data_IF_056469146034
#
_entry.id   IF_056469146034
#
_cell.length_a   1.000
_cell.length_b   1.000
_cell.length_c   1.000
_cell.angle_alpha   90.00
_cell.angle_beta   90.00
_cell.angle_gamma   90.00
#
_symmetry.space_group_name_H-M   'P 1'
#
loop_
_entity.id
_entity.type
_entity.pdbx_description
1 polymer ?
#
# COMPACT_ATOMS: atom_id res chain seq x y z
N UNK A 1 -57.55 28.20 1.26
CA UNK A 1 -55.85 28.68 1.15
C UNK A 1 -55.28 27.63 1.76
N UNK A 2 -54.55 27.47 1.03
CA UNK A 2 -52.94 26.35 1.31
C UNK A 2 -52.05 27.18 1.44
N UNK A 3 -51.18 27.61 2.24
CA UNK A 3 -50.21 28.19 2.45
C UNK A 3 -49.03 26.99 2.65
N UNK A 4 -48.97 27.20 1.60
CA UNK A 4 -47.09 26.36 1.10
C UNK A 4 -46.14 27.52 1.79
N UNK A 5 -45.73 27.08 3.04
CA UNK A 5 -44.34 27.41 3.48
C UNK A 5 -42.88 26.67 2.71
N UNK A 6 -42.28 27.91 2.56
CA UNK A 6 -41.16 27.63 1.87
C UNK A 6 -40.23 27.68 2.77
N UNK A 7 -39.50 26.70 3.72
CA UNK A 7 -38.22 26.90 4.54
C UNK A 7 -37.40 27.68 3.10
N UNK A 8 -36.41 28.81 3.98
CA UNK A 8 -35.82 29.48 3.23
C UNK A 8 -34.72 28.57 3.45
N UNK A 9 -34.31 27.93 2.28
CA UNK A 9 -32.69 27.20 2.27
C UNK A 9 -31.59 28.09 2.87
N UNK A 10 -30.85 27.41 3.99
CA UNK A 10 -29.44 28.00 4.27
C UNK A 10 -28.58 27.95 3.04
N UNK A 11 -28.57 28.88 2.59
CA UNK A 11 -27.06 28.75 1.22
C UNK A 11 -25.92 29.04 1.46
N UNK A 12 -24.80 28.75 0.94
CA UNK A 12 -23.42 28.60 0.83
C UNK A 12 -22.82 30.19 0.21
N UNK A 13 -22.95 31.16 1.03
CA UNK A 13 -22.42 32.22 0.35
C UNK A 13 -20.91 32.73 0.04
N UNK A 14 -20.10 32.04 0.77
CA UNK A 14 -18.46 31.61 0.33
C UNK A 14 -17.94 30.68 0.88
N UNK A 15 -16.62 29.65 0.31
CA UNK A 15 -16.15 29.26 0.91
C UNK A 15 -14.50 29.85 0.85
N UNK A 16 -14.01 29.73 2.42
CA UNK A 16 -12.75 30.28 3.02
C UNK A 16 -11.95 29.16 3.01
N UNK A 17 -10.52 28.93 2.19
CA UNK A 17 -9.48 27.83 2.33
C UNK A 17 -8.06 28.56 3.24
N UNK A 18 -8.21 28.08 4.59
CA UNK A 18 -6.95 28.95 5.37
C UNK A 18 -6.11 27.77 5.63
N UNK A 19 -4.58 28.29 5.61
CA UNK A 19 -3.36 27.63 6.14
C UNK A 19 -3.03 26.42 5.00
N UNK A 20 -3.34 26.63 3.86
CA UNK A 20 -2.55 26.14 2.67
C UNK A 20 -1.03 27.04 2.42
N UNK A 21 -0.08 26.34 2.01
CA UNK A 21 1.01 26.47 1.48
C UNK A 21 1.88 25.96 0.49
N UNK A 22 1.95 24.49 -0.09
CA UNK A 22 2.13 24.13 -1.00
C UNK A 22 1.13 23.43 -1.87
N UNK A 23 -0.18 23.71 -1.08
CA UNK A 23 -1.45 22.65 -1.82
C UNK A 23 -2.06 24.36 -2.38
N UNK A 24 -2.31 24.42 -3.86
CA UNK A 24 -3.28 25.04 -4.62
C UNK A 24 -4.49 25.00 -3.99
N UNK A 25 -5.23 26.18 -3.91
CA UNK A 25 -6.75 26.44 -3.24
C UNK A 25 -7.47 26.10 -4.57
N UNK A 26 -6.77 26.49 -5.57
CA UNK A 26 -7.81 26.14 -7.05
C UNK A 26 -8.23 24.72 -6.93
N UNK A 27 -6.88 23.95 -6.56
CA UNK A 27 -7.32 22.23 -6.38
C UNK A 27 -7.78 22.01 -5.38
N UNK A 28 -8.27 22.46 -3.75
CA UNK A 28 -9.12 22.69 -3.03
C UNK A 28 -10.45 22.56 -3.63
N UNK A 29 -10.51 23.89 -4.14
CA UNK A 29 -11.97 24.47 -4.64
C UNK A 29 -12.50 22.90 -5.82
N UNK A 30 -11.68 22.55 -6.69
CA UNK A 30 -12.12 21.59 -7.79
C UNK A 30 -12.36 20.03 -6.62
N UNK A 31 -11.81 19.83 -5.45
CA UNK A 31 -12.19 18.81 -5.61
C UNK A 31 -13.08 18.56 -4.14
N UNK A 32 -13.37 20.00 -3.10
CA UNK A 32 -14.82 19.60 -2.34
C UNK A 32 -15.66 19.74 -2.75
N UNK A 33 -17.26 18.91 -2.59
CA UNK A 33 -18.50 19.22 -2.67
C UNK A 33 -18.96 20.57 -1.96
N UNK A 34 -18.62 21.13 -1.02
CA UNK A 34 -18.86 22.54 -0.26
C UNK A 34 -18.81 23.56 -1.88
N UNK A 35 -19.55 24.57 -2.04
CA UNK A 35 -19.12 25.67 -2.73
C UNK A 35 -20.09 26.77 -2.91
N UNK A 36 -19.81 27.83 -3.39
CA UNK A 36 -20.96 28.97 -2.70
C UNK A 36 -21.91 28.65 -3.85
N UNK A 37 -23.14 28.64 -3.88
CA UNK A 37 -24.31 28.97 -3.78
C UNK A 37 -24.63 27.57 -4.41
N UNK A 38 -24.59 26.72 -3.34
CA UNK A 38 -25.20 25.52 -2.67
C UNK A 38 -25.78 25.34 -1.74
N UNK A 39 -26.79 24.72 -1.21
CA UNK A 39 -27.59 24.49 0.49
C UNK A 39 -26.61 24.08 1.07
N UNK A 40 -26.52 24.67 2.41
CA UNK A 40 -25.60 24.40 3.43
C UNK A 40 -25.90 22.65 4.26
N UNK A 41 -25.09 22.01 3.34
CA UNK A 41 -25.20 20.74 4.17
C UNK A 41 -24.50 19.99 5.11
N UNK A 42 -24.21 19.77 6.43
CA UNK A 42 -23.68 19.42 7.19
C UNK A 42 -22.88 17.98 6.44
N UNK A 43 -23.57 17.68 6.07
CA UNK A 43 -23.38 15.79 5.77
C UNK A 43 -22.18 16.08 4.80
N UNK A 44 -22.45 16.91 3.62
CA UNK A 44 -21.49 17.17 2.57
C UNK A 44 -20.01 17.87 3.28
N UNK A 45 -20.53 18.80 3.87
CA UNK A 45 -19.05 19.50 4.97
C UNK A 45 -18.42 18.43 5.44
N UNK A 46 -18.55 17.44 6.30
CA UNK A 46 -18.07 16.00 6.75
C UNK A 46 -17.50 15.39 6.22
N UNK A 47 -18.06 14.98 4.94
CA UNK A 47 -17.59 14.29 3.62
C UNK A 47 -15.42 14.59 3.05
N UNK A 48 -16.33 16.36 2.41
CA UNK A 48 -15.21 17.17 2.38
C UNK A 48 -14.15 16.63 3.75
N UNK A 49 -14.43 17.21 4.59
CA UNK A 49 -13.21 17.27 5.84
C UNK A 49 -12.31 15.84 5.58
N UNK A 50 -13.29 14.33 6.02
CA UNK A 50 -12.63 13.21 5.58
C UNK A 50 -11.58 13.33 4.29
N UNK A 51 -12.43 13.58 3.02
CA UNK A 51 -11.53 13.29 1.94
C UNK A 51 -10.17 14.25 1.88
N UNK A 52 -10.38 15.32 2.69
CA UNK A 52 -9.30 16.37 2.63
C UNK A 52 -8.42 15.56 4.26
N UNK A 53 -8.49 15.30 4.91
CA UNK A 53 -7.72 14.87 5.85
C UNK A 53 -7.15 13.35 5.40
N UNK A 54 -7.96 12.35 3.72
CA UNK A 54 -6.62 11.46 3.41
C UNK A 54 -5.71 11.90 2.48
N UNK A 55 -5.50 13.65 2.02
CA UNK A 55 -4.77 13.85 0.67
C UNK A 55 -3.17 13.62 2.10
N UNK A 56 -2.17 13.38 1.03
CA UNK A 56 -1.10 13.23 1.72
C UNK A 56 -0.50 14.61 2.26
N UNK A 57 -0.58 15.24 1.88
CA UNK A 57 -0.91 17.14 2.05
C UNK A 57 -1.15 17.15 3.24
N UNK A 58 -1.76 16.56 3.71
CA UNK A 58 -2.84 17.18 5.03
C UNK A 58 -2.68 16.66 6.03
N UNK A 59 -2.09 17.00 7.03
CA UNK A 59 -1.99 16.92 8.43
C UNK A 59 -3.45 16.58 9.27
N UNK A 60 -4.16 17.34 8.56
CA UNK A 60 -5.51 17.50 9.90
C UNK A 60 -6.41 18.84 9.06
N UNK A 61 -7.31 18.80 9.02
CA UNK A 61 -8.50 19.78 8.20
C UNK A 61 -9.81 19.65 9.47
N UNK A 62 -10.11 20.88 9.59
CA UNK A 62 -11.56 21.11 10.29
C UNK A 62 -12.18 22.39 9.38
N UNK A 63 -13.64 22.32 9.84
CA UNK A 63 -14.47 23.63 9.48
C UNK A 63 -15.04 24.48 10.72
N UNK A 64 -15.34 25.38 9.69
CA UNK A 64 -16.44 26.57 11.06
C UNK A 64 -16.98 26.85 10.04
N UNK A 65 -18.32 27.33 10.15
CA UNK A 65 -19.61 27.50 9.81
C UNK A 65 -20.04 28.94 10.52
N UNK A 66 -20.33 30.17 9.68
CA UNK A 66 -20.26 31.34 10.67
C UNK A 66 -21.48 31.94 9.88
N UNK A 67 -22.36 32.80 10.12
CA UNK A 67 -23.98 33.10 9.59
C UNK A 67 -23.24 34.34 9.09
N UNK A 68 -23.29 34.57 7.66
CA UNK A 68 -22.66 35.86 7.10
C UNK A 68 -24.00 36.66 7.11
N UNK A 69 -25.12 36.64 6.85
CA UNK A 69 -26.45 38.09 6.70
C UNK A 69 -27.48 37.23 6.12
N UNK A 70 -28.50 36.93 6.81
CA UNK A 70 -29.89 35.95 7.08
C UNK A 70 -29.55 34.91 6.76
N UNK A 71 -30.24 34.50 5.89
CA UNK A 71 -29.94 32.39 5.50
C UNK A 71 -28.81 32.45 4.58
N UNK A 72 -28.11 33.27 4.55
CA UNK A 72 -26.37 33.21 3.95
C UNK A 72 -25.38 32.84 4.62
N UNK A 73 -24.46 32.05 4.62
CA UNK A 73 -23.39 31.50 6.11
C UNK A 73 -22.14 31.11 4.95
N UNK A 74 -21.30 31.46 5.69
CA UNK A 74 -19.84 31.28 5.02
C UNK A 74 -18.98 30.18 5.68
N UNK A 75 -18.46 29.34 5.01
CA UNK A 75 -17.33 27.79 5.52
C UNK A 75 -16.40 28.28 4.93
N UNK A 76 -15.79 28.26 6.36
CA UNK A 76 -14.19 28.39 6.50
C UNK A 76 -13.43 26.91 6.68
N UNK A 77 -12.89 26.55 5.94
CA UNK A 77 -11.95 25.58 6.13
C UNK A 77 -10.94 25.51 6.10
N UNK A 78 -9.97 25.23 7.58
CA UNK A 78 -8.90 24.86 7.88
C UNK A 78 -8.16 23.82 7.70
N UNK A 79 -7.25 24.35 6.50
CA UNK A 79 -6.14 22.99 6.53
C UNK A 79 -4.74 23.14 7.36
N UNK A 80 -4.41 22.05 7.64
CA UNK A 80 -2.90 21.94 8.36
C UNK A 80 -1.92 20.96 7.50
N UNK A 81 -1.40 22.02 6.33
CA UNK A 81 -0.52 20.83 5.26
C UNK A 81 0.95 19.96 6.34
N UNK A 82 0.68 19.14 5.85
CA UNK A 82 2.36 18.14 5.86
C UNK A 82 3.44 18.34 4.71
N UNK A 83 4.16 17.65 5.34
CA UNK A 83 5.52 17.67 4.53
C UNK A 83 5.35 16.65 3.42
N UNK A 84 5.50 16.31 2.32
CA UNK A 84 5.02 15.44 1.55
C UNK A 84 6.43 14.72 0.60
N UNK A 85 7.22 15.76 0.41
CA UNK A 85 8.44 14.91 -0.39
C UNK A 85 9.24 14.10 1.08
N UNK A 86 8.92 13.03 0.47
CA UNK A 86 10.04 11.64 1.23
C UNK A 86 11.00 11.17 0.53
N UNK A 87 11.90 11.23 1.21
CA UNK A 87 13.41 10.27 0.73
C UNK A 87 12.97 8.97 0.78
N UNK A 88 13.62 7.87 -0.11
CA UNK A 88 13.13 6.36 -0.22
C UNK A 88 14.95 5.97 -0.09
N UNK A 89 15.35 5.76 1.29
CA UNK A 89 16.40 5.42 1.58
C UNK A 89 16.38 3.67 2.39
N UNK A 90 17.30 3.13 1.70
CA UNK A 90 17.15 1.67 2.18
C UNK A 90 18.50 1.34 2.28
N UNK A 91 19.25 0.63 2.81
CA UNK A 91 20.95 0.24 3.08
C UNK A 91 20.09 -1.39 3.43
N UNK A 92 20.86 -2.65 3.04
CA UNK A 92 21.00 -4.12 3.23
C UNK A 92 21.93 -4.92 2.93
N UNK A 93 22.21 -6.03 3.09
CA UNK A 93 23.13 -6.83 2.73
C UNK A 93 22.81 -8.40 1.93
N UNK A 94 22.82 -8.44 0.47
CA UNK A 94 22.03 -9.49 -0.17
C UNK A 94 22.98 -10.74 0.33
N UNK A 95 22.49 -12.20 -0.45
CA UNK A 95 22.74 -12.96 0.12
C UNK A 95 24.04 -13.60 -0.17
N UNK A 96 24.56 -13.15 -1.35
CA UNK A 96 26.10 -13.18 -2.00
C UNK A 96 26.79 -12.36 -1.30
N UNK A 97 26.34 -11.44 -0.04
CA UNK A 97 27.11 -11.04 0.99
C UNK A 97 27.45 -9.15 0.42
N UNK A 98 27.03 -9.13 -0.93
CA UNK A 98 26.91 -7.64 -1.42
C UNK A 98 26.53 -6.34 -0.09
N UNK A 99 27.20 -5.40 -0.27
CA UNK A 99 26.44 -4.16 0.14
C UNK A 99 25.33 -3.38 -1.00
N UNK A 100 24.16 -3.45 -0.64
CA UNK A 100 22.84 -2.87 -1.11
C UNK A 100 22.11 -1.87 -0.72
N UNK A 101 21.78 -0.99 -1.67
CA UNK A 101 21.39 0.25 -1.34
C UNK A 101 20.29 0.70 -2.46
N UNK A 102 19.08 1.29 -1.69
CA UNK A 102 17.90 2.02 -2.39
C UNK A 102 18.00 3.55 -2.51
N UNK A 103 17.75 4.58 -3.29
CA UNK A 103 18.17 5.55 -2.92
C UNK A 103 16.82 6.50 -3.95
N UNK A 104 15.94 6.84 -3.14
CA UNK A 104 14.53 7.61 -4.10
C UNK A 104 13.80 8.87 -3.47
N UNK A 105 13.58 9.30 -4.23
CA UNK A 105 12.65 10.49 -3.56
C UNK A 105 11.07 10.36 -4.50
N UNK A 106 10.22 10.71 -3.72
CA UNK A 106 9.12 10.65 -3.71
C UNK A 106 8.34 12.19 -2.96
N UNK A 107 7.20 13.06 -4.16
CA UNK A 107 6.78 13.89 -3.99
C UNK A 107 5.36 13.49 -4.02
N UNK A 108 4.35 13.27 -2.81
CA UNK A 108 3.24 12.95 -2.81
C UNK A 108 1.93 14.46 -2.99
N UNK A 109 2.54 15.22 -3.46
CA UNK A 109 2.26 16.69 -3.66
C UNK A 109 2.59 17.38 -4.99
N UNK A 110 2.84 17.14 -5.51
CA UNK A 110 3.41 17.21 -7.02
C UNK A 110 3.02 18.52 -7.29
N UNK A 111 3.37 19.71 -7.63
CA UNK A 111 2.86 20.83 -8.12
C UNK A 111 1.67 21.55 -7.25
N UNK A 112 1.77 20.82 -6.24
CA UNK A 112 0.50 20.96 -5.04
C UNK A 112 -0.79 20.69 -5.47
N UNK A 113 -1.17 19.51 -5.90
CA UNK A 113 -2.67 18.97 -7.01
C UNK A 113 -2.72 17.65 -6.24
N UNK A 114 -2.17 17.14 -5.07
CA UNK A 114 -2.20 15.48 -4.88
C UNK A 114 -1.98 14.26 -6.13
N UNK A 115 -0.96 14.98 -6.39
CA UNK A 115 -0.04 14.07 -7.79
C UNK A 115 0.98 13.41 -6.66
N UNK A 116 1.24 12.21 -7.25
CA UNK A 116 2.77 11.59 -6.65
C UNK A 116 3.71 11.78 -7.31
N UNK A 117 4.27 12.03 -7.98
CA UNK A 117 5.72 11.73 -8.90
C UNK A 117 6.97 11.45 -7.79
N UNK A 118 7.56 10.55 -8.66
CA UNK A 118 8.55 9.77 -7.75
C UNK A 118 9.62 8.75 -8.62
N UNK A 119 10.95 8.30 -7.92
CA UNK A 119 11.11 7.31 -8.51
C UNK A 119 12.37 6.55 -7.81
N UNK A 120 12.88 6.02 -7.84
CA UNK A 120 14.29 5.72 -7.57
C UNK A 120 15.30 4.56 -8.00
N UNK A 121 16.39 4.86 -7.64
CA UNK A 121 17.44 4.42 -7.92
C UNK A 121 17.93 2.82 -6.78
N UNK A 122 18.29 1.70 -7.34
CA UNK A 122 18.68 0.68 -6.62
C UNK A 122 19.83 0.17 -7.28
N UNK A 123 20.75 -0.26 -6.15
CA UNK A 123 21.88 -1.76 -6.58
C UNK A 123 22.08 -2.00 -5.24
N UNK A 124 21.45 -4.06 -6.31
CA UNK A 124 22.00 -4.83 -5.40
C UNK A 124 23.56 -5.68 -5.97
N UNK A 125 23.80 -5.62 -6.35
CA UNK A 125 24.64 -6.24 -7.83
C UNK A 125 24.25 -6.14 -8.89
N UNK A 126 22.85 -5.46 -8.75
CA UNK A 126 22.41 -5.30 -10.27
C UNK A 126 21.65 -3.76 -10.48
N UNK A 127 21.56 -3.17 -11.10
CA UNK A 127 21.00 -2.17 -11.43
C UNK A 127 19.64 -2.22 -11.82
N UNK A 128 19.09 -1.87 -10.80
CA UNK A 128 17.55 -1.03 -10.83
C UNK A 128 17.24 0.16 -11.01
N UNK A 129 16.29 0.42 -11.52
CA UNK A 129 15.13 2.01 -11.56
C UNK A 129 14.28 1.71 -11.56
N UNK A 130 12.94 2.80 -11.06
CA UNK A 130 11.71 2.95 -11.09
C UNK A 130 11.12 4.56 -11.62
N UNK A 131 10.23 4.82 -12.20
CA UNK A 131 9.78 6.25 -12.21
C UNK A 131 8.00 6.13 -12.57
N UNK A 132 7.57 6.85 -10.95
CA UNK A 132 5.87 6.66 -10.91
C UNK A 132 5.37 7.53 -10.93
N UNK A 133 4.12 8.07 -11.35
CA UNK A 133 3.49 8.67 -11.63
C UNK A 133 2.20 8.80 -11.25
N UNK A 134 1.15 9.36 -10.36
CA UNK A 134 -0.07 8.78 -10.12
C UNK A 134 -0.79 10.40 -9.82
N UNK A 135 -1.76 11.18 -10.64
CA UNK A 135 -2.80 11.50 -10.12
C UNK A 135 -3.96 11.98 -9.89
N UNK A 136 -4.60 11.14 -9.01
CA UNK A 136 -6.27 10.62 -9.19
C UNK A 136 -7.07 11.71 -9.36
N UNK A 137 -7.14 12.91 -9.59
CA UNK A 137 -7.95 13.90 -9.69
C UNK A 137 -7.32 14.90 -11.30
N UNK A 138 -6.57 14.18 -12.21
CA UNK A 138 -6.04 14.91 -13.21
C UNK A 138 -7.00 15.40 -13.82
N UNK A 139 -7.86 14.57 -13.99
CA UNK A 139 -9.10 15.24 -15.21
C UNK A 139 -10.20 15.66 -14.67
N UNK A 140 -11.05 15.29 -13.49
CA UNK A 140 -11.99 15.51 -12.59
C UNK A 140 -11.63 15.32 -11.18
N UNK A 141 -12.35 15.62 -10.27
CA UNK A 141 -12.80 15.17 -9.04
C UNK A 141 -12.58 13.76 -8.91
N UNK A 142 -12.97 13.01 -9.85
CA UNK A 142 -13.29 11.53 -9.72
C UNK A 142 -12.35 10.55 -10.93
N UNK A 143 -11.55 11.09 -11.62
CA UNK A 143 -11.12 10.74 -12.49
C UNK A 143 -9.56 10.95 -12.61
N UNK A 144 -9.12 10.31 -13.03
CA UNK A 144 -7.15 10.18 -12.73
C UNK A 144 -6.72 9.30 -13.83
N UNK A 145 -5.05 9.28 -13.56
CA UNK A 145 -4.18 8.29 -14.48
C UNK A 145 -3.14 7.80 -13.34
N UNK A 146 -2.98 6.44 -13.73
CA UNK A 146 -0.96 6.63 -13.01
C UNK A 146 -0.86 5.83 -14.16
N UNK A 147 1.07 6.19 -14.17
CA UNK A 147 1.60 5.26 -14.98
C UNK A 147 2.82 5.27 -14.47
N UNK A 148 3.53 4.03 -14.70
CA UNK A 148 4.48 3.52 -14.13
C UNK A 148 5.37 2.82 -14.97
N UNK A 149 7.13 3.21 -15.15
CA UNK A 149 8.06 2.72 -15.62
C UNK A 149 8.79 1.48 -14.29
N UNK A 150 9.15 0.78 -14.25
CA UNK A 150 10.48 0.10 -13.88
C UNK A 150 11.11 -0.92 -14.84
N UNK A 151 12.72 -0.82 -14.51
CA UNK A 151 13.49 -1.81 -14.60
C UNK A 151 13.72 -2.38 -13.37
N UNK A 152 14.05 -3.98 -13.12
CA UNK A 152 13.92 -4.00 -12.49
C UNK A 152 15.05 -5.31 -12.70
N UNK A 153 16.54 -5.80 -11.54
CA UNK A 153 16.77 -6.81 -11.97
C UNK A 153 17.77 -7.61 -10.48
N UNK A 154 16.95 -8.15 -10.26
CA UNK A 154 17.67 -9.08 -8.95
C UNK A 154 18.15 -10.82 -9.10
N UNK A 155 18.82 -11.60 -8.32
CA UNK A 155 19.04 -12.81 -8.33
C UNK A 155 18.03 -13.26 -7.48
N UNK A 156 17.19 -14.72 -7.89
CA UNK A 156 16.38 -14.91 -8.05
C UNK A 156 16.63 -16.77 -7.75
N UNK A 157 16.79 -17.57 -6.65
CA UNK A 157 16.81 -18.75 -6.56
C UNK A 157 15.26 -19.32 -7.55
N UNK A 158 15.26 -20.36 -8.42
CA UNK A 158 14.58 -20.83 -8.94
C UNK A 158 14.68 -22.47 -8.42
N UNK A 159 13.73 -22.96 -7.51
CA UNK A 159 13.14 -24.74 -7.71
C UNK A 159 13.03 -25.40 -8.35
N UNK A 160 13.82 -26.32 -8.59
CA UNK A 160 13.40 -27.60 -9.35
C UNK A 160 12.87 -28.78 -8.43
N UNK A 161 11.90 -29.17 -7.62
CA UNK A 161 11.96 -30.09 -7.07
C UNK A 161 12.79 -29.88 -5.44
N UNK A 162 13.78 -30.97 -5.44
CA UNK A 162 14.80 -30.42 -4.28
C UNK A 162 16.18 -30.09 -4.90
N UNK A 163 16.41 -29.21 -5.97
CA UNK A 163 17.38 -28.53 -6.89
C UNK A 163 16.89 -27.46 -6.92
N UNK A 164 18.21 -26.34 -6.75
CA UNK A 164 18.25 -25.54 -6.62
C UNK A 164 19.08 -24.57 -7.62
N UNK A 165 18.77 -23.52 -8.39
CA UNK A 165 19.33 -22.47 -9.66
C UNK A 165 19.32 -21.79 -9.33
N UNK A 166 20.38 -20.61 -9.19
CA UNK A 166 20.06 -19.25 -9.26
C UNK A 166 20.08 -18.63 -10.53
N UNK A 167 19.42 -17.55 -10.74
CA UNK A 167 19.22 -16.73 -11.85
C UNK A 167 19.16 -15.62 -11.91
N UNK A 168 19.95 -14.23 -12.78
CA UNK A 168 19.86 -13.11 -12.93
C UNK A 168 18.30 -13.22 -13.86
N UNK A 169 17.57 -12.54 -12.40
CA UNK A 169 16.03 -12.00 -13.29
C UNK A 169 15.75 -10.41 -13.62
N UNK A 170 15.52 -10.22 -14.48
CA UNK A 170 15.40 -8.79 -14.94
C UNK A 170 13.80 -8.66 -15.80
N UNK A 171 13.62 -7.70 -15.03
CA UNK A 171 11.92 -7.36 -15.54
C UNK A 171 12.04 -5.78 -16.41
N UNK A 172 11.56 -6.02 -17.34
CA UNK A 172 11.31 -3.79 -17.42
C UNK A 172 10.18 -4.19 -17.79
N UNK A 173 9.24 -3.25 -17.30
CA UNK A 173 7.68 -3.02 -17.22
C UNK A 173 7.28 -1.60 -17.79
N UNK A 174 6.12 -1.45 -18.12
CA UNK A 174 5.48 0.19 -18.17
C UNK A 174 3.85 -0.21 -17.83
N UNK A 175 3.37 0.11 -16.81
CA UNK A 175 2.42 0.51 -16.35
C UNK A 175 1.42 2.07 -16.53
N UNK A 176 -0.24 1.61 -17.21
CA UNK A 176 -1.19 2.26 -17.37
C UNK A 176 -2.10 2.23 -16.41
N UNK A 177 -2.84 2.88 -15.78
CA UNK A 177 -3.88 2.65 -14.79
C UNK A 177 -5.18 4.03 -14.85
N UNK A 178 -6.28 3.97 -15.12
CA UNK A 178 -7.23 4.87 -15.31
C UNK A 178 -8.27 4.65 -13.48
N UNK A 179 -8.00 5.85 -13.27
CA UNK A 179 -8.20 5.95 -11.52
C UNK A 179 -9.78 6.45 -11.22
N UNK A 180 -10.59 5.55 -10.89
CA UNK A 180 -11.85 6.28 -10.94
C UNK A 180 -12.16 6.04 -9.17
N UNK A 181 -12.70 7.56 -8.87
CA UNK A 181 -13.55 7.63 -7.49
C UNK A 181 -14.78 7.40 -7.80
N UNK A 182 -15.27 6.57 -7.29
CA UNK A 182 -16.80 5.89 -7.34
C UNK A 182 -17.44 7.47 -6.18
N UNK A 183 -17.09 7.37 -5.00
CA UNK A 183 -17.56 7.85 -4.00
C UNK A 183 -16.77 7.98 -2.84
N UNK A 184 -16.78 8.91 -1.60
CA UNK A 184 -15.82 8.93 -0.80
C UNK A 184 -15.01 7.49 0.02
N UNK A 185 -15.66 6.81 0.10
CA UNK A 185 -14.53 5.29 0.21
C UNK A 185 -14.89 4.50 -0.73
N UNK A 186 -15.41 4.46 -2.31
CA UNK A 186 -15.12 3.33 -3.12
C UNK A 186 -14.22 3.86 -4.12
N UNK A 187 -13.24 3.12 -4.41
CA UNK A 187 -12.53 4.03 -6.01
C UNK A 187 -12.28 2.56 -6.14
N UNK A 188 -11.82 2.39 -7.85
CA UNK A 188 -11.88 1.27 -8.46
C UNK A 188 -10.22 2.18 -9.54
N UNK A 189 -9.39 1.23 -9.58
CA UNK A 189 -8.34 1.35 -10.76
C UNK A 189 -8.27 0.57 -11.12
N UNK A 190 -7.41 0.47 -12.83
CA UNK A 190 -7.85 -0.74 -14.03
C UNK A 190 -7.12 -0.47 -14.80
N UNK A 191 -6.53 -1.37 -15.63
CA UNK A 191 -5.77 -0.78 -16.49
C UNK A 191 -4.73 -2.45 -17.23
N UNK A 192 -3.58 -1.97 -17.50
CA UNK A 192 -2.48 -2.91 -18.62
C UNK A 192 -1.09 -2.54 -18.24
N UNK A 193 -0.55 -3.60 -17.94
CA UNK A 193 1.42 -3.94 -17.83
C UNK A 193 1.16 -4.29 -18.74
N UNK A 194 2.80 -4.18 -19.72
CA UNK A 194 3.15 -4.85 -20.53
C UNK A 194 4.65 -4.86 -20.05
N UNK A 195 5.14 -5.72 -19.84
CA UNK A 195 6.37 -6.01 -19.62
C UNK A 195 7.05 -7.48 -20.12
N UNK A 196 8.58 -6.83 -20.15
CA UNK A 196 9.02 -8.04 -20.87
C UNK A 196 10.07 -9.04 -19.25
N UNK A 197 10.93 -10.19 -19.03
CA UNK A 197 10.88 -11.11 -18.51
C UNK A 197 12.24 -11.81 -19.11
N UNK A 198 13.30 -11.63 -18.66
CA UNK A 198 14.69 -12.42 -18.44
C UNK A 198 14.86 -13.26 -17.33
N UNK A 199 15.80 -13.97 -17.98
CA UNK A 199 15.91 -15.00 -17.36
C UNK A 199 17.43 -15.53 -17.15
N UNK A 200 18.46 -15.36 -16.91
CA UNK A 200 20.02 -15.48 -17.38
C UNK A 200 20.79 -16.46 -16.16
N UNK A 201 20.94 -17.86 -16.32
CA UNK A 201 21.51 -18.48 -15.43
C UNK A 201 22.82 -18.15 -15.01
N UNK A 202 22.95 -18.13 -13.82
CA UNK A 202 23.63 -17.14 -12.88
C UNK A 202 24.89 -18.78 -12.39
N UNK A 203 24.26 -19.26 -12.12
CA UNK A 203 25.05 -20.94 -10.34
C UNK A 203 23.97 -21.55 -10.55
N UNK A 204 24.45 -23.52 -10.01
CA UNK A 204 23.44 -24.00 -9.38
C UNK A 204 23.62 -24.82 -10.09
N UNK A 205 22.22 -26.52 -10.16
CA UNK A 205 22.54 -27.12 -10.79
C UNK A 205 21.84 -26.85 -12.59
N UNK A 206 22.14 -27.67 -13.39
CA UNK A 206 21.61 -27.47 -14.88
C UNK A 206 21.16 -28.67 -15.21
N UNK A 207 19.79 -28.64 -16.17
CA UNK A 207 19.75 -29.69 -16.72
C UNK A 207 19.15 -29.58 -18.40
N UNK A 208 19.15 -30.31 -18.70
CA UNK A 208 18.56 -30.20 -20.56
C UNK A 208 17.16 -29.49 -21.05
N UNK A 209 16.40 -29.66 -19.80
CA UNK A 209 15.16 -29.45 -19.44
C UNK A 209 14.57 -28.30 -18.83
N UNK A 210 15.92 -27.67 -18.53
CA UNK A 210 15.12 -26.16 -17.93
C UNK A 210 16.78 -25.12 -18.75
N UNK A 211 16.13 -24.08 -19.33
CA UNK A 211 16.48 -23.20 -20.51
C UNK A 211 17.66 -22.15 -19.25
N UNK A 212 18.44 -22.29 -19.92
CA UNK A 212 20.03 -21.69 -19.07
C UNK A 212 19.48 -20.06 -19.54
N UNK A 213 18.73 -19.35 -20.41
CA UNK A 213 18.21 -18.43 -20.54
C UNK A 213 16.65 -18.28 -21.66
N UNK A 214 16.07 -17.34 -21.01
CA UNK A 214 14.61 -17.36 -21.15
C UNK A 214 14.39 -15.81 -21.42
N UNK A 215 13.47 -15.88 -22.30
CA UNK A 215 13.20 -14.23 -22.44
C UNK A 215 11.12 -14.03 -22.91
N UNK A 216 11.33 -13.60 -22.24
CA UNK A 216 9.26 -13.88 -22.50
C UNK A 216 8.51 -12.10 -22.48
N UNK A 217 8.04 -12.27 -23.46
CA UNK A 217 7.36 -11.12 -23.55
C UNK A 217 5.47 -11.10 -22.91
N UNK A 218 5.32 -10.20 -21.83
CA UNK A 218 3.98 -10.73 -21.15
C UNK A 218 3.10 -9.18 -20.69
N UNK A 219 1.66 -9.56 -21.06
CA UNK A 219 0.98 -8.72 -20.51
C UNK A 219 0.09 -9.11 -19.41
N UNK A 220 0.06 -7.62 -18.83
CA UNK A 220 -1.27 -7.98 -17.58
C UNK A 220 -2.13 -7.07 -17.54
N UNK A 221 -3.25 -7.59 -17.29
CA UNK A 221 -4.86 -6.67 -16.98
C UNK A 221 -4.56 -6.77 -15.94
N UNK A 222 -5.02 -5.62 -15.24
CA UNK A 222 -5.21 -5.32 -14.15
C UNK A 222 -6.33 -4.65 -13.31
N UNK A 223 -7.27 -5.07 -12.25
CA UNK A 223 -8.04 -4.31 -11.31
C UNK A 223 -7.81 -4.53 -9.97
N UNK A 224 -8.21 -3.37 -9.65
CA UNK A 224 -7.84 -3.41 -8.23
C UNK A 224 -9.10 -2.33 -7.29
N UNK A 225 -10.01 -2.67 -6.64
CA UNK A 225 -10.93 -2.31 -6.00
C UNK A 225 -10.71 -1.98 -4.74
N UNK A 226 -11.28 -0.76 -4.07
CA UNK A 226 -10.90 -0.06 -3.29
C UNK A 226 -12.25 0.22 -1.80
N UNK A 227 -12.71 -0.51 -0.92
CA UNK A 227 -13.61 0.47 -0.13
C UNK A 227 -12.54 0.61 1.30
N UNK A 228 -12.85 2.00 1.54
CA UNK A 228 -11.76 2.74 2.56
C UNK A 228 -12.78 3.48 3.48
N UNK A 229 -13.44 2.72 5.00
CA UNK A 229 -13.85 3.68 5.66
C UNK A 229 -13.20 3.77 6.83
N UNK A 230 -11.50 4.21 6.92
CA UNK A 230 -10.82 4.65 7.86
C UNK A 230 -10.83 6.00 8.14
N UNK A 231 -10.55 6.27 9.47
CA UNK A 231 -10.83 7.70 9.83
C UNK A 231 -9.69 7.85 10.43
N UNK A 232 -8.62 8.99 10.49
CA UNK A 232 -7.83 8.99 10.40
C UNK A 232 -7.73 10.27 11.76
N UNK A 233 -6.73 10.27 12.70
CA UNK A 233 -6.76 11.49 13.81
C UNK A 233 -4.87 11.12 14.61
N UNK A 234 -4.38 12.16 13.28
CA UNK A 234 -2.78 11.46 13.87
C UNK A 234 -2.19 10.05 13.59
N UNK A 235 -1.70 9.44 14.61
CA UNK A 235 -1.22 8.06 14.47
C UNK A 235 -2.36 6.94 15.07
N UNK A 236 -3.65 7.35 15.57
CA UNK A 236 -4.96 6.49 15.84
C UNK A 236 -5.63 6.66 14.48
N UNK A 237 -5.89 5.19 14.15
CA UNK A 237 -6.46 4.38 12.84
C UNK A 237 -7.51 3.98 13.67
N UNK A 238 -8.71 4.44 12.53
CA UNK A 238 -10.22 3.99 13.14
C UNK A 238 -11.07 3.45 12.02
N UNK A 239 -11.76 2.18 11.97
CA UNK A 239 -12.69 1.55 10.80
C UNK A 239 -12.13 0.44 10.07
N UNK A 240 -13.14 0.48 9.09
CA UNK A 240 -12.20 -1.15 8.18
C UNK A 240 -11.91 -0.10 6.64
N UNK A 241 -11.32 -0.93 6.01
CA UNK A 241 -10.62 -0.98 4.57
C UNK A 241 -10.59 -2.32 4.18
N UNK A 242 -11.26 -2.45 2.62
CA UNK A 242 -10.85 -3.62 1.93
C UNK A 242 -9.76 -2.91 0.75
N UNK A 243 -9.14 -3.90 0.45
CA UNK A 243 -8.57 -3.67 -1.12
C UNK A 243 -8.50 -5.21 -1.94
N UNK A 244 -8.84 -5.26 -3.03
CA UNK A 244 -9.00 -6.48 -3.83
C UNK A 244 -8.09 -6.15 -4.94
N UNK A 245 -7.91 -6.91 -5.12
CA UNK A 245 -6.91 -7.21 -6.00
C UNK A 245 -6.64 -7.69 -7.05
N UNK A 246 -6.95 -7.94 -8.77
CA UNK A 246 -7.32 -9.00 -9.61
C UNK A 246 -6.11 -8.53 -10.54
N UNK A 247 -5.77 -9.83 -11.54
CA UNK A 247 -4.52 -9.93 -12.11
C UNK A 247 -4.86 -10.94 -13.14
N UNK A 248 -5.02 -10.13 -14.70
CA UNK A 248 -4.87 -11.82 -15.80
C UNK A 248 -3.56 -11.46 -16.31
N UNK A 249 -2.81 -12.40 -16.40
CA UNK A 249 -1.54 -12.30 -17.25
C UNK A 249 -1.88 -12.97 -18.10
N UNK A 250 -0.85 -12.76 -19.14
CA UNK A 250 -1.21 -13.87 -20.78
C UNK A 250 0.03 -13.68 -21.03
N UNK A 251 0.67 -14.35 -22.17
CA UNK A 251 2.23 -14.47 -22.86
C UNK A 251 1.82 -15.47 -23.90
N UNK A 252 2.59 -15.14 -25.22
CA UNK A 252 2.53 -15.82 -26.36
C UNK A 252 3.91 -16.96 -25.72
N UNK A 253 4.06 -17.72 -24.93
CA UNK A 253 5.37 -18.65 -24.70
C UNK A 253 5.07 -19.94 -24.51
N UNK A 254 5.56 -21.16 -24.86
CA UNK A 254 5.36 -22.28 -24.32
C UNK A 254 5.69 -22.86 -22.89
N UNK A 255 6.33 -22.09 -22.23
CA UNK A 255 6.65 -22.37 -21.21
C UNK A 255 6.23 -21.79 -19.54
N UNK A 256 5.22 -20.65 -20.04
CA UNK A 256 3.91 -20.14 -19.34
C UNK A 256 2.57 -20.20 -19.61
N UNK A 257 1.89 -20.57 -19.33
CA UNK A 257 0.13 -20.74 -19.24
C UNK A 257 -0.46 -19.23 -18.35
N UNK A 258 -1.14 -18.63 -19.59
CA UNK A 258 -2.14 -17.97 -18.78
C UNK A 258 -2.71 -18.22 -17.26
N UNK A 259 -2.45 -16.96 -16.56
CA UNK A 259 -3.14 -17.20 -15.27
C UNK A 259 -3.91 -16.05 -14.85
N UNK A 260 -4.85 -16.35 -13.73
CA UNK A 260 -5.22 -15.63 -12.71
C UNK A 260 -4.86 -15.70 -11.61
N UNK A 261 -4.78 -14.24 -11.11
CA UNK A 261 -4.41 -13.98 -9.65
C UNK A 261 -5.33 -13.34 -9.11
N UNK A 262 -5.56 -13.58 -7.79
CA UNK A 262 -6.99 -12.20 -6.92
C UNK A 262 -6.58 -12.58 -5.73
N UNK A 263 -5.98 -11.71 -5.05
CA UNK A 263 -6.42 -11.74 -3.45
C UNK A 263 -6.95 -10.68 -2.41
N UNK A 264 -7.47 -10.42 -1.76
CA UNK A 264 -7.94 -9.33 -0.94
C UNK A 264 -7.39 -9.03 0.50
N UNK A 265 -6.98 -7.53 0.91
CA UNK A 265 -6.25 -7.38 2.23
C UNK A 265 -7.66 -6.81 2.82
N UNK A 266 -8.17 -7.09 4.15
CA UNK A 266 -8.92 -6.75 5.19
C UNK A 266 -7.83 -6.00 6.04
N UNK A 267 -8.42 -4.93 5.97
CA UNK A 267 -8.05 -3.56 7.50
C UNK A 267 -8.80 -3.44 8.30
N UNK A 268 -8.86 -3.34 9.55
CA UNK A 268 -9.65 -3.15 10.39
C UNK A 268 -8.72 -2.80 12.07
N UNK A 269 -9.36 -1.34 12.11
CA UNK A 269 -8.32 -0.76 13.53
C UNK A 269 -9.54 -0.32 14.46
N UNK A 270 -9.00 -0.61 16.03
CA UNK A 270 -10.09 0.06 16.63
C UNK A 270 -9.52 0.65 17.32
N UNK A 271 -9.51 2.06 18.01
CA UNK A 271 -8.90 3.09 19.03
C UNK A 271 -9.38 1.94 20.92
N UNK A 272 -8.65 2.17 21.34
CA UNK A 272 -8.78 1.78 22.61
C UNK A 272 -8.60 2.73 23.68
N UNK A 273 -9.23 2.74 24.39
CA UNK A 273 -9.11 4.13 25.60
C UNK A 273 -8.55 5.29 24.61
N UNK A 274 -7.66 6.74 25.58
CA UNK A 274 -7.27 7.24 25.14
C UNK A 274 -5.67 6.89 24.22
N UNK A 275 -4.69 6.15 24.59
CA UNK A 275 -4.01 5.76 23.81
C UNK A 275 -3.34 5.07 23.11
N UNK A 276 -4.44 3.27 23.11
CA UNK A 276 -4.08 2.25 22.86
C UNK A 276 -4.69 2.41 21.11
N UNK A 277 -3.93 1.64 20.57
CA UNK A 277 -4.99 1.18 19.06
C UNK A 277 -4.71 0.00 18.23
N UNK A 278 -5.83 -1.14 18.54
CA UNK A 278 -5.48 -2.21 17.81
C UNK A 278 -5.96 -2.33 16.38
N UNK A 279 -5.08 -3.05 15.74
CA UNK A 279 -4.70 -3.35 14.01
C UNK A 279 -4.74 -4.12 13.75
N UNK A 280 -5.37 -4.75 12.87
CA UNK A 280 -5.51 -6.46 12.09
C UNK A 280 -5.04 -5.76 10.52
N UNK A 281 -4.73 -6.72 10.11
CA UNK A 281 -4.30 -7.20 8.57
C UNK A 281 -4.92 -8.56 8.33
N UNK A 282 -5.29 -9.24 7.70
CA UNK A 282 -6.25 -10.10 7.03
C UNK A 282 -6.28 -10.46 5.25
N UNK A 283 -5.05 -11.03 4.77
CA UNK A 283 -4.73 -11.13 3.13
C UNK A 283 -5.49 -12.82 3.18
N UNK A 284 -6.19 -13.20 2.05
CA UNK A 284 -6.42 -14.08 1.48
C UNK A 284 -6.36 -13.81 -0.17
N UNK A 285 -5.67 -14.45 -0.68
CA UNK A 285 -5.26 -14.74 -1.94
C UNK A 285 -5.37 -15.85 -2.71
N UNK A 286 -5.59 -16.39 -3.98
CA UNK A 286 -5.59 -17.49 -4.70
C UNK A 286 -4.87 -17.16 -6.32
N UNK A 287 -4.01 -17.77 -6.93
CA UNK A 287 -3.81 -17.87 -8.08
C UNK A 287 -4.32 -19.15 -8.88
N UNK A 288 -4.44 -19.45 -9.91
CA UNK A 288 -4.48 -20.26 -11.25
C UNK A 288 -3.17 -21.63 -10.52
N UNK A 289 -3.54 -22.93 -10.23
CA UNK A 289 -2.71 -23.67 -9.45
C UNK A 289 -2.22 -24.79 -10.59
N UNK A 290 -0.81 -23.67 -11.35
CA UNK A 290 -0.01 -24.39 -11.85
C UNK A 290 1.18 -24.83 -10.68
N UNK A 291 1.89 -26.01 -11.51
CA UNK A 291 3.42 -26.53 -10.31
C UNK A 291 4.46 -25.69 -11.38
N UNK A 292 4.73 -25.00 -10.76
CA UNK A 292 5.88 -23.49 -11.55
C UNK A 292 6.59 -22.96 -9.99
N UNK A 293 7.99 -23.28 -10.25
CA UNK A 293 8.63 -22.63 -9.65
C UNK A 293 8.52 -20.65 -9.51
N UNK A 294 7.22 -20.30 -10.57
CA UNK A 294 6.81 -18.70 -10.92
C UNK A 294 5.74 -18.15 -10.47
N UNK A 295 5.34 -19.03 -9.13
CA UNK A 295 4.09 -19.04 -8.43
C UNK A 295 4.37 -17.60 -7.57
N UNK A 296 2.77 -16.88 -7.73
CA UNK A 296 3.09 -15.43 -7.42
C UNK A 296 2.81 -14.99 -6.06
N UNK A 297 2.91 -15.76 -5.15
CA UNK A 297 2.61 -15.43 -3.63
C UNK A 297 3.45 -15.73 -2.80
N UNK A 298 4.58 -14.73 -2.78
CA UNK A 298 6.07 -15.04 -1.90
C UNK A 298 5.77 -14.67 -0.45
N UNK A 299 6.72 -15.32 0.00
CA UNK A 299 6.55 -14.90 1.85
C UNK A 299 7.73 -14.01 2.21
N UNK A 300 7.39 -12.90 2.55
CA UNK A 300 8.36 -11.60 2.96
C UNK A 300 8.25 -11.42 4.45
N UNK A 301 9.75 -10.96 5.16
CA UNK A 301 9.88 -10.27 6.45
C UNK A 301 9.31 -8.67 6.05
N UNK A 302 8.89 -8.12 5.09
CA UNK A 302 8.53 -6.81 5.01
C UNK A 302 7.13 -6.77 4.30
N UNK A 303 6.90 -7.85 4.11
CA UNK A 303 5.32 -7.61 3.54
C UNK A 303 4.62 -8.72 4.28
N UNK A 304 5.04 -9.70 5.07
CA UNK A 304 4.23 -10.49 5.63
C UNK A 304 3.91 -11.13 6.51
N UNK A 305 5.29 -11.61 7.13
CA UNK A 305 5.59 -12.22 8.35
C UNK A 305 7.20 -11.07 8.95
N UNK A 306 6.90 -11.10 10.08
CA UNK A 306 8.12 -10.23 10.76
C UNK A 306 8.84 -11.28 11.29
N UNK A 307 10.07 -11.82 11.50
CA UNK A 307 11.08 -12.61 11.63
C UNK A 307 11.06 -13.35 10.66
N UNK A 308 10.78 -13.78 9.81
CA UNK A 308 11.15 -14.94 8.72
C UNK A 308 12.25 -15.04 8.24
N UNK A 309 12.39 -13.93 7.80
CA UNK A 309 13.90 -13.44 7.82
C UNK A 309 14.08 -13.67 5.96
N UNK A 310 15.24 -13.83 4.69
CA UNK A 310 15.00 -13.58 3.33
C UNK A 310 14.89 -15.04 2.66
N UNK A 311 13.65 -15.35 3.64
CA UNK A 311 13.06 -16.75 2.77
C UNK A 311 12.68 -16.42 1.84
N UNK A 312 12.50 -16.99 0.92
CA UNK A 312 11.51 -16.61 -0.57
C UNK A 312 11.03 -18.00 -0.77
N UNK A 313 9.96 -18.37 0.12
CA UNK A 313 9.03 -19.49 -0.23
C UNK A 313 7.81 -19.31 -1.49
N UNK A 314 7.52 -19.77 -2.35
CA UNK A 314 6.29 -19.09 -3.05
C UNK A 314 5.07 -20.00 -2.70
N UNK A 315 4.19 -19.42 -3.26
CA UNK A 315 2.46 -20.27 -3.01
C UNK A 315 1.53 -19.86 -4.18
N UNK A 316 0.70 -20.81 -4.78
CA UNK A 316 -0.34 -20.70 -5.48
C UNK A 316 -1.17 -20.13 -4.56
N UNK A 317 -1.48 -20.04 -3.62
CA UNK A 317 -2.32 -18.82 -2.50
C UNK A 317 -2.02 -18.91 -1.21
N UNK A 318 -2.04 -17.96 -0.59
CA UNK A 318 -1.75 -17.18 0.63
C UNK A 318 -2.67 -16.97 1.47
N UNK A 319 -2.43 -17.36 2.98
CA UNK A 319 -3.38 -16.94 3.74
C UNK A 319 -2.42 -16.24 4.43
N UNK A 320 -2.76 -14.41 5.20
CA UNK A 320 -1.83 -14.30 6.11
C UNK A 320 -2.92 -13.30 7.22
N UNK A 321 -2.46 -13.15 8.29
CA UNK A 321 -2.97 -12.69 9.45
C UNK A 321 -2.28 -11.51 10.37
N UNK A 322 -1.78 -10.71 10.52
CA UNK A 322 -1.64 -9.51 11.50
C UNK A 322 -2.15 -9.07 12.43
N UNK A 323 -2.34 -9.13 13.81
CA UNK A 323 -3.03 -8.49 14.85
C UNK A 323 -1.51 -7.57 15.71
N UNK A 324 -1.46 -6.74 15.53
CA UNK A 324 -1.20 -5.72 17.06
C UNK A 324 -1.72 -4.33 17.63
N UNK A 325 -1.17 -4.44 18.69
CA UNK A 325 -1.68 -4.10 19.71
C UNK A 325 -0.50 -2.47 20.06
N UNK A 326 -1.13 -1.30 19.68
CA UNK A 326 -0.20 -0.31 19.40
C UNK A 326 -0.87 0.57 19.98
N UNK A 327 0.22 1.01 21.14
CA UNK A 327 0.53 1.51 22.87
C UNK A 327 1.50 2.83 22.45
N UNK A 328 0.37 4.25 22.51
CA UNK A 328 1.47 5.55 22.67
C UNK A 328 1.86 5.99 24.01
N UNK A 329 3.26 5.92 24.02
CA UNK A 329 4.03 6.12 25.23
C UNK A 329 4.35 7.74 25.22
N UNK A 330 4.71 8.08 24.18
CA UNK A 330 5.06 10.01 24.15
C UNK A 330 4.31 10.55 22.86
N UNK A 331 3.43 11.35 23.28
CA UNK A 331 2.61 12.58 22.01
C UNK A 331 3.38 13.85 22.21
N UNK A 332 3.92 14.38 21.27
CA UNK A 332 4.12 16.00 21.23
C UNK A 332 3.67 16.13 19.80
N UNK A 333 3.30 17.49 19.78
CA UNK A 333 3.23 18.43 18.68
C UNK A 333 4.20 17.70 17.34
N UNK A 334 5.40 17.25 17.59
CA UNK A 334 5.90 17.30 16.59
C UNK A 334 6.64 15.76 16.39
N UNK A 335 6.46 14.54 17.23
CA UNK A 335 7.19 13.51 17.24
C UNK A 335 5.74 12.59 18.19
N UNK A 336 4.85 11.72 18.17
CA UNK A 336 4.82 10.37 18.66
C UNK A 336 5.75 9.24 18.66
N UNK A 337 5.94 8.48 19.96
CA UNK A 337 6.01 6.97 20.05
C UNK A 337 5.64 5.99 20.47
N UNK A 338 5.06 5.04 20.02
CA UNK A 338 4.55 3.70 20.24
C UNK A 338 5.08 2.74 20.32
N UNK A 339 4.73 1.54 21.57
CA UNK A 339 5.35 0.48 21.92
C UNK A 339 4.10 -0.37 20.83
N UNK A 340 4.84 -1.54 20.42
CA UNK A 340 3.74 -2.28 19.85
C UNK A 340 4.39 -4.19 19.91
N UNK A 341 2.96 -4.76 20.44
CA UNK A 341 2.65 -6.08 20.50
C UNK A 341 2.00 -6.80 19.66
N UNK A 342 2.71 -7.54 18.64
CA UNK A 342 2.35 -8.57 17.51
C UNK A 342 2.47 -9.82 17.36
N UNK A 343 1.31 -10.30 16.59
CA UNK A 343 1.40 -11.76 16.36
C UNK A 343 1.01 -11.79 14.66
N UNK A 344 1.83 -12.33 14.05
CA UNK A 344 2.22 -12.62 12.60
C UNK A 344 1.83 -13.71 11.95
N UNK A 345 0.54 -14.21 11.77
CA UNK A 345 -0.08 -15.87 11.31
C UNK A 345 0.39 -15.62 9.37
N UNK A 346 0.57 -16.79 8.73
CA UNK A 346 0.79 -16.99 7.40
C UNK A 346 0.87 -18.25 7.27
N UNK A 347 0.31 -18.85 6.06
CA UNK A 347 0.12 -20.37 5.26
C UNK A 347 -0.66 -20.22 3.91
N UNK A 348 0.49 -21.11 3.36
CA UNK A 348 0.70 -20.79 1.62
C UNK A 348 -0.17 -22.48 1.35
N UNK A 349 -0.44 -22.26 0.16
CA UNK A 349 -0.57 -23.62 -1.18
C UNK A 349 0.57 -23.62 -1.67
N UNK A 350 1.03 -24.88 -1.62
CA UNK A 350 1.93 -25.36 -3.09
C UNK A 350 1.50 -25.57 -4.11
N UNK A 351 2.82 -25.26 -5.04
CA UNK A 351 2.42 -24.96 -6.19
C UNK A 351 1.96 -26.27 -7.10
N UNK A 352 0.64 -26.30 -7.50
CA UNK A 352 -0.34 -27.45 -7.56
C UNK A 352 -0.55 -28.57 -6.46
N UNK A 353 -0.59 -27.90 -5.02
CA UNK A 353 -0.89 -28.52 -3.96
C UNK A 353 -2.39 -28.84 -3.87
N UNK A 354 -3.22 -28.58 -3.23
CA UNK A 354 -4.29 -28.98 -2.49
C UNK A 354 -4.43 -27.63 -1.19
N UNK A 355 -6.21 -27.65 -1.62
CA UNK A 355 -6.60 -26.48 -0.54
C UNK A 355 -6.31 -26.37 1.01
N UNK A 356 -6.25 -28.29 0.95
CA UNK A 356 -5.53 -28.34 2.67
C UNK A 356 -4.36 -28.31 2.83
N UNK A 357 -3.71 -27.33 1.89
CA UNK A 357 -2.62 -27.49 2.09
C UNK A 357 -2.09 -26.05 3.32
N UNK A 358 -3.19 -25.16 3.55
CA UNK A 358 -3.43 -24.41 4.10
C UNK A 358 -3.55 -24.67 5.60
N UNK A 359 -3.75 -26.26 5.77
CA UNK A 359 -4.18 -26.66 7.11
C UNK A 359 -2.97 -27.45 7.82
N UNK A 360 -1.75 -27.76 7.13
CA UNK A 360 -0.99 -28.43 7.42
C UNK A 360 0.20 -27.70 8.00
N UNK A 361 0.83 -28.12 8.95
CA UNK A 361 1.28 -27.72 10.34
C UNK A 361 2.76 -27.43 9.37
N UNK A 362 3.46 -28.01 8.74
CA UNK A 362 4.49 -27.82 8.18
C UNK A 362 4.55 -25.90 7.04
N UNK A 363 3.13 -26.00 6.66
CA UNK A 363 3.29 -24.62 5.98
C UNK A 363 2.06 -23.70 7.05
N UNK A 364 2.29 -24.10 7.85
CA UNK A 364 1.95 -22.71 8.75
C UNK A 364 3.08 -22.10 10.09
N UNK A 365 2.49 -20.71 9.68
CA UNK A 365 4.35 -19.69 10.23
C UNK A 365 3.79 -19.15 10.90
N UNK A 366 4.01 -18.95 12.35
CA UNK A 366 3.44 -17.97 13.54
C UNK A 366 4.86 -17.30 13.82
N UNK A 367 4.77 -16.04 13.88
CA UNK A 367 5.44 -15.17 14.82
C UNK A 367 5.17 -14.29 15.29
N UNK A 368 5.74 -13.92 16.56
CA UNK A 368 5.40 -13.18 17.45
C UNK A 368 6.59 -11.79 18.33
N UNK A 369 6.30 -10.40 18.58
CA UNK A 369 7.05 -9.61 18.72
C UNK A 369 6.42 -8.36 19.53
N UNK A 370 7.82 -7.68 19.50
CA UNK A 370 7.70 -6.39 20.33
C UNK A 370 8.32 -5.30 19.22
N UNK A 371 7.63 -4.13 19.41
CA UNK A 371 8.31 -3.22 18.96
C UNK A 371 8.35 -1.81 19.40
N UNK A 372 9.05 -0.71 18.68
CA UNK A 372 8.91 0.48 18.61
C UNK A 372 8.94 1.37 17.73
N UNK A 373 7.99 2.39 17.49
CA UNK A 373 7.33 3.31 16.31
C UNK A 373 7.37 4.50 16.71
N UNK A 374 8.40 5.44 15.80
CA UNK A 374 8.34 6.37 16.07
C UNK A 374 7.87 7.13 15.05
N UNK A 375 6.88 7.99 15.24
CA UNK A 375 6.21 8.26 14.33
C UNK A 375 6.24 10.05 14.01
N UNK A 376 6.65 10.58 13.22
CA UNK A 376 6.64 12.38 12.68
C UNK A 376 5.03 12.53 12.55
N UNK A 377 4.64 13.78 13.47
CA UNK A 377 3.66 13.97 12.72
C UNK A 377 3.77 15.72 11.90
N UNK A 378 4.59 15.97 11.48
CA UNK A 378 4.81 16.81 10.33
C UNK A 378 5.25 16.31 8.86
N UNK A 379 5.51 15.00 8.78
CA UNK A 379 6.40 14.27 7.44
C UNK A 379 5.23 13.23 7.35
N UNK A 380 4.28 13.07 6.10
CA UNK A 380 3.69 12.07 5.47
C UNK A 380 4.37 10.91 5.96
N UNK A 381 3.73 10.04 6.24
CA UNK A 381 3.28 8.53 5.81
C UNK A 381 5.43 8.25 6.90
N UNK A 382 6.11 8.92 7.56
CA UNK A 382 6.90 9.13 7.63
C UNK A 382 7.26 8.50 9.75
N UNK A 383 7.17 6.78 9.29
CA UNK A 383 7.33 6.15 10.30
C UNK A 383 8.20 5.47 10.89
N UNK A 384 8.80 5.76 11.30
CA UNK A 384 10.58 4.49 11.45
C UNK A 384 9.67 3.79 12.47
N UNK A 385 10.75 2.13 12.57
CA UNK A 385 9.82 1.16 13.21
C UNK A 385 11.08 0.31 13.73
N UNK A 386 11.27 -0.14 14.47
CA UNK A 386 12.56 -1.49 15.28
C UNK A 386 11.23 -2.18 15.78
N UNK A 387 11.07 -3.43 15.03
CA UNK A 387 10.30 -4.82 15.61
C UNK A 387 11.56 -5.60 15.59
N UNK A 388 11.22 -6.62 16.67
CA UNK A 388 12.03 -7.65 17.13
C UNK A 388 10.88 -9.04 17.03
N UNK A 389 10.85 -9.87 16.08
CA UNK A 389 9.69 -11.01 15.82
C UNK A 389 10.61 -12.64 16.01
N UNK A 390 9.95 -13.21 17.57
CA UNK A 390 10.47 -14.56 17.41
C UNK A 390 9.48 -15.70 16.72
N UNK A 391 9.85 -17.09 16.70
CA UNK A 391 8.73 -18.06 15.79
C UNK A 391 7.95 -18.68 17.19
N UNK A 392 7.13 -18.42 17.05
CA UNK A 392 6.14 -19.30 18.13
C UNK A 392 5.83 -20.97 17.45
N UNK A 393 5.42 -20.55 15.89
CA UNK A 393 5.18 -22.33 15.72
C UNK A 393 6.35 -23.15 15.35
N UNK A 394 6.38 -24.21 15.56
CA UNK A 394 7.17 -25.95 15.70
C UNK A 394 7.51 -25.67 14.22
N UNK A 395 8.17 -25.09 13.38
CA UNK A 395 8.76 -25.83 12.01
C UNK A 395 10.42 -25.71 11.94
N UNK A 396 11.22 -26.82 12.36
CA UNK A 396 12.90 -27.19 12.05
C UNK A 396 12.86 -26.41 10.84
N UNK A 397 14.11 -25.89 10.89
CA UNK A 397 14.73 -25.31 9.54
C UNK A 397 14.59 -23.82 9.45
N UNK A 398 13.69 -23.20 9.83
CA UNK A 398 12.97 -21.76 9.81
C UNK A 398 13.90 -20.88 10.61
N UNK A 399 13.93 -19.49 10.05
CA UNK A 399 14.30 -18.25 11.28
C UNK A 399 13.89 -18.66 12.56
N UNK A 400 14.20 -18.89 13.76
CA UNK A 400 14.21 -18.13 15.34
C UNK A 400 14.06 -17.24 15.30
N UNK A 401 13.68 -16.09 14.60
CA UNK A 401 13.85 -14.53 14.95
C UNK A 401 14.45 -13.61 14.61
N UNK A 402 14.49 -12.33 14.39
CA UNK A 402 15.27 -11.35 13.98
C UNK A 402 14.48 -10.31 14.15
N UNK A 403 15.82 -9.20 14.11
CA UNK A 403 15.33 -7.51 14.16
C UNK A 403 14.64 -7.14 12.62
N UNK A 404 13.49 -6.52 12.41
CA UNK A 404 12.88 -5.65 11.53
C UNK A 404 13.37 -4.13 11.61
N UNK A 405 13.77 -4.11 10.76
CA UNK A 405 13.58 -2.15 10.64
C UNK A 405 13.00 -1.67 9.56
N UNK A 406 11.97 -1.03 9.35
CA UNK A 406 11.24 -0.17 9.01
C UNK A 406 10.71 0.96 8.66
N UNK A 407 10.56 1.80 7.07
CA UNK A 407 9.98 2.87 7.31
C UNK A 407 8.57 2.96 6.70
N UNK A 408 7.74 3.76 7.31
CA UNK A 408 5.96 3.90 6.96
C UNK A 408 5.80 2.90 8.05
N UNK A 409 4.37 2.46 7.71
CA UNK A 409 3.58 1.38 8.64
C UNK A 409 4.20 -0.33 8.23
N UNK A 410 4.00 -0.95 8.79
CA UNK A 410 3.80 -2.62 8.60
C UNK A 410 2.77 -2.77 7.74
N UNK A 411 1.59 -2.31 8.25
CA UNK A 411 -0.06 -2.24 7.51
C UNK A 411 -0.70 -1.04 7.86
#
# INVERSE_FOLDING_TARGET
MTSFLFSQENTINDVEIKGIKKLKEAYIRKIIQTKKGIVLDSSSIAKDIIFLKRLPAVSNASYKVVLSQNHFYKVIVNIKENFAMIPELHFWTTTNQQFSYKLGLYDYNFLGRNITFGGFYQNNGFDSYAINFKAPNLFSRKWGLALNHQNWKSEEPLYFGEKTANYLYHNTSFEALGLYQINLNNQVNFGVNIFNEKYKYLSGVTDPTIPQNLDLDKVLFKLVYTYDALEYNYQYIKGFKSILYTQFVTSNNPFQKDFLIAWNDFFYYKKLGEKGNWANRARFGLSSNQKTPFAPFALDNNVNLRGVGILVDRGTGSFVWNTEYRHTVYDKKWLAVQTNIFTDFGSWRNPGGQLNDFLKSENVRVYSGLGLRFISKKIYNATFRIDYGFRVSNNPGQSKGGLVFGIGQYF
#
